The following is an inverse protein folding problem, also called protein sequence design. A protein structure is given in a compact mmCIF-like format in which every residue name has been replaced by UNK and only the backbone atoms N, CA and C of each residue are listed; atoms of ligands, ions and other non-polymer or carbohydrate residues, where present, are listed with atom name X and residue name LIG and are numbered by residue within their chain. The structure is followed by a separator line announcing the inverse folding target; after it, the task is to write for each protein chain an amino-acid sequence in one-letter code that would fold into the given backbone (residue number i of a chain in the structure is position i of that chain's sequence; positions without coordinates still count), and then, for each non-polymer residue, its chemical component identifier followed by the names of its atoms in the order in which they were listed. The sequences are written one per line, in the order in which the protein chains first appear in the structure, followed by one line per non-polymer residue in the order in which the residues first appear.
data_IF_775319620971
#
_entry.id   IF_775319620971
#
_cell.length_a   1.000
_cell.length_b   1.000
_cell.length_c   1.000
_cell.angle_alpha   90.00
_cell.angle_beta   90.00
_cell.angle_gamma   90.00
#
_symmetry.space_group_name_H-M   'P 1'
#
loop_
_entity.id
_entity.type
_entity.pdbx_description
1 polymer ?
#
# COMPACT_ATOMS: atom_id res chain seq x y z
N UNK A 1 -3.37 -3.94 31.71
CA UNK A 1 -4.98 -3.52 30.93
C UNK A 1 -4.35 -3.83 29.35
N UNK A 2 -5.60 -5.25 29.36
CA UNK A 2 -6.00 -5.58 28.16
C UNK A 2 -7.13 -5.00 27.44
N UNK A 3 -6.47 -4.47 26.17
CA UNK A 3 -8.17 -3.41 24.98
C UNK A 3 -7.74 -4.27 23.84
N UNK A 4 -9.56 -4.80 23.53
CA UNK A 4 -9.51 -5.12 22.59
C UNK A 4 -10.28 -4.25 21.31
N UNK A 5 -9.28 -4.76 20.38
CA UNK A 5 -9.43 -3.61 18.95
C UNK A 5 -11.27 -4.14 18.33
N UNK A 6 -11.56 -3.51 17.32
CA UNK A 6 -12.78 -3.53 16.63
C UNK A 6 -13.01 -5.27 15.90
N UNK A 7 -11.57 -5.91 15.55
CA UNK A 7 -11.67 -7.03 14.93
C UNK A 7 -11.33 -8.15 16.26
N UNK A 8 -11.72 -7.67 17.65
CA UNK A 8 -11.18 -8.57 18.37
C UNK A 8 -10.66 -8.94 19.16
N UNK A 9 -9.11 -8.22 18.44
CA UNK A 9 -7.98 -8.72 19.01
C UNK A 9 -7.67 -7.86 20.23
N UNK A 10 -6.71 -8.71 21.06
CA UNK A 10 -5.86 -8.20 22.46
C UNK A 10 -4.90 -7.50 22.29
N UNK A 11 -4.44 -6.50 23.02
CA UNK A 11 -3.53 -5.42 23.03
C UNK A 11 -2.72 -5.15 24.38
N UNK A 12 -1.32 -5.45 24.15
CA UNK A 12 -0.75 -5.12 25.96
C UNK A 12 -0.11 -3.41 25.42
N UNK A 13 -0.63 -2.86 25.97
CA UNK A 13 -0.10 -1.48 25.74
C UNK A 13 1.81 -1.49 26.27
N UNK A 14 2.60 -0.86 25.61
CA UNK A 14 3.78 -0.63 26.25
C UNK A 14 3.86 0.19 26.89
N UNK A 15 4.57 0.71 27.97
CA UNK A 15 5.08 2.14 28.92
C UNK A 15 5.05 3.24 27.84
N UNK A 16 4.58 4.25 28.32
CA UNK A 16 4.51 5.32 27.23
C UNK A 16 3.61 5.39 26.24
N UNK A 17 2.43 4.46 25.89
CA UNK A 17 1.80 4.26 24.95
C UNK A 17 0.43 4.40 25.07
N UNK A 18 -0.42 5.69 24.51
CA UNK A 18 -1.83 6.25 24.99
C UNK A 18 -3.11 5.88 23.92
N UNK A 19 -4.19 5.11 24.23
CA UNK A 19 -5.29 5.21 23.59
C UNK A 19 -5.54 6.75 23.64
N UNK A 20 -6.14 7.35 21.91
CA UNK A 20 -6.74 8.32 21.99
C UNK A 20 -7.62 7.76 20.80
N UNK A 21 -9.32 8.67 21.01
CA UNK A 21 -10.54 8.22 20.10
C UNK A 21 -10.25 8.64 18.80
N UNK A 22 -10.54 8.59 17.78
CA UNK A 22 -10.62 8.19 16.35
C UNK A 22 -10.27 10.00 15.88
N UNK A 23 -10.61 10.78 16.02
CA UNK A 23 -10.47 12.10 15.78
C UNK A 23 -9.52 12.39 15.66
N UNK A 24 -9.01 12.50 17.31
CA UNK A 24 -7.61 12.54 17.63
C UNK A 24 -6.73 12.07 16.88
N UNK A 25 -6.73 10.80 17.13
CA UNK A 25 -5.77 9.96 16.08
C UNK A 25 -5.66 10.10 14.36
N UNK A 26 -6.40 10.87 13.88
CA UNK A 26 -6.47 11.46 12.37
C UNK A 26 -5.91 12.95 12.27
N UNK A 27 -6.38 13.39 13.64
CA UNK A 27 -5.72 14.74 13.67
C UNK A 27 -4.30 14.98 13.92
N UNK A 28 -3.55 13.89 14.67
CA UNK A 28 -2.22 13.37 14.91
C UNK A 28 -1.50 12.74 13.04
N UNK A 29 -2.17 12.37 12.54
CA UNK A 29 -1.86 12.03 11.17
C UNK A 29 -1.49 13.25 10.25
N UNK A 30 -2.90 14.12 10.57
CA UNK A 30 -2.70 15.01 9.47
C UNK A 30 -2.06 16.13 9.99
N UNK A 31 -1.18 16.26 11.28
CA UNK A 31 -0.43 17.20 12.01
C UNK A 31 0.93 17.16 10.66
N UNK A 32 1.18 16.11 10.15
CA UNK A 32 2.41 15.86 9.23
C UNK A 32 3.40 15.02 10.24
N UNK A 33 2.98 14.48 11.86
CA UNK A 33 3.89 13.82 12.19
C UNK A 33 4.15 12.24 12.04
N UNK A 34 3.43 11.80 11.41
CA UNK A 34 3.66 10.50 11.25
C UNK A 34 4.89 10.49 9.55
N UNK A 35 6.00 9.87 10.23
CA UNK A 35 6.91 9.62 9.25
C UNK A 35 7.01 8.47 7.84
N UNK A 36 6.20 7.43 8.28
CA UNK A 36 6.06 6.80 7.71
C UNK A 36 4.52 5.76 7.64
N UNK A 37 3.75 5.60 6.43
CA UNK A 37 2.66 4.68 6.58
C UNK A 37 2.82 3.34 5.77
N UNK A 38 2.58 2.32 5.88
CA UNK A 38 2.67 1.10 5.47
C UNK A 38 1.03 1.01 4.76
N UNK A 39 0.76 0.62 3.89
CA UNK A 39 -0.73 0.50 3.66
C UNK A 39 -1.00 -1.02 2.42
N UNK A 40 -1.58 -1.72 2.28
CA UNK A 40 -2.41 -2.70 1.34
C UNK A 40 -3.27 -2.10 0.12
N UNK A 41 -3.13 -2.72 -0.82
CA UNK A 41 -3.80 -2.11 -2.10
C UNK A 41 -4.27 -3.50 -2.84
N UNK A 42 -4.82 -3.19 -4.16
CA UNK A 42 -5.52 -4.08 -4.75
C UNK A 42 -5.08 -4.14 -5.86
N UNK A 43 -4.54 -2.78 -6.26
CA UNK A 43 -3.67 -2.35 -7.82
C UNK A 43 -3.28 -1.17 -7.57
N UNK A 44 -1.99 -1.42 -7.68
CA UNK A 44 -1.00 0.15 -7.85
C UNK A 44 -0.56 0.09 -9.44
N UNK A 45 -0.82 1.46 -10.03
CA UNK A 45 -0.53 2.30 -11.34
C UNK A 45 1.14 2.68 -10.73
N UNK A 46 1.94 2.61 -12.22
CA UNK A 46 3.70 3.08 -12.83
C UNK A 46 3.55 4.22 -12.17
N UNK A 47 2.59 5.50 -12.29
CA UNK A 47 2.14 6.54 -11.70
C UNK A 47 1.92 6.89 -10.22
N UNK A 48 1.79 5.40 -9.27
CA UNK A 48 2.45 5.62 -8.24
C UNK A 48 0.81 5.97 -7.36
N UNK A 49 -0.29 6.14 -8.17
CA UNK A 49 -1.82 5.63 -7.85
C UNK A 49 -2.03 4.39 -7.42
N UNK A 50 -2.83 4.34 -6.42
CA UNK A 50 -3.40 2.63 -5.36
C UNK A 50 -4.66 2.53 -5.82
N UNK A 51 -5.46 1.61 -5.88
CA UNK A 51 -6.63 1.11 -5.66
C UNK A 51 -6.93 1.16 -4.66
N UNK A 52 -7.01 1.24 -3.16
CA UNK A 52 -6.96 -0.02 -1.88
C UNK A 52 -8.75 0.25 -1.81
N UNK A 53 -10.13 0.24 -2.22
CA UNK A 53 -11.19 0.79 -1.65
C UNK A 53 -11.58 -0.54 -1.91
N UNK A 54 -12.12 -1.35 -3.37
CA UNK A 54 -12.96 -1.84 -3.76
C UNK A 54 -12.29 -2.84 -5.00
N UNK A 55 -12.92 -3.70 -5.19
CA UNK A 55 -12.56 -4.38 -6.91
C UNK A 55 -13.88 -4.00 -7.31
N UNK A 56 -13.79 -4.26 -8.88
CA UNK A 56 -15.17 -3.92 -9.55
C UNK A 56 -16.18 -5.11 -9.58
N UNK A 57 -16.10 -6.31 -8.55
CA UNK A 57 -16.61 -7.44 -8.20
C UNK A 57 -17.19 -7.35 -7.09
N UNK A 58 -16.79 -6.47 -5.77
CA UNK A 58 -17.50 -5.93 -4.99
C UNK A 58 -18.35 -4.61 -5.06
N UNK A 59 -19.78 -5.04 -4.24
CA UNK A 59 -21.30 -4.83 -4.62
C UNK A 59 -20.69 -2.81 -3.93
N UNK A 60 -19.78 -2.82 -2.63
CA UNK A 60 -19.30 -1.58 -2.34
C UNK A 60 -18.53 -1.55 -1.31
N UNK A 61 -17.26 -0.67 -0.98
CA UNK A 61 -16.34 -0.40 -0.36
C UNK A 61 -16.04 0.74 0.02
N UNK A 62 -15.41 1.18 1.03
CA UNK A 62 -14.82 2.42 2.05
C UNK A 62 -13.59 2.45 1.73
N UNK A 63 -12.82 3.54 1.75
CA UNK A 63 -11.36 4.04 1.63
C UNK A 63 -10.92 3.61 3.06
N UNK A 64 -11.60 3.27 4.14
CA UNK A 64 -11.69 3.87 6.00
C UNK A 64 -10.36 4.88 6.16
N UNK A 65 -9.53 4.92 6.63
CA UNK A 65 -8.53 5.62 6.98
C UNK A 65 -7.12 5.85 6.29
N UNK A 66 -7.39 4.95 4.84
CA UNK A 66 -6.60 5.16 3.68
C UNK A 66 -5.89 6.78 3.65
N UNK A 67 -7.06 7.32 2.98
CA UNK A 67 -6.87 8.81 2.46
C UNK A 67 -5.99 9.82 3.32
N UNK A 68 -6.67 9.30 4.71
CA UNK A 68 -5.97 10.27 5.67
C UNK A 68 -4.34 9.92 6.18
N UNK A 69 -4.11 8.65 6.42
CA UNK A 69 -2.65 8.13 6.01
C UNK A 69 -2.01 8.73 5.42
N UNK A 70 -2.27 8.19 4.11
CA UNK A 70 -1.25 8.37 2.66
C UNK A 70 -1.22 9.62 2.70
N UNK A 71 -2.41 10.81 2.67
CA UNK A 71 -2.09 12.22 2.93
C UNK A 71 -1.41 12.87 3.60
N UNK A 72 -1.25 12.31 4.86
CA UNK A 72 -1.04 12.97 6.65
C UNK A 72 0.85 12.43 6.69
N UNK A 73 0.74 10.85 5.80
CA UNK A 73 2.47 11.20 6.28
C UNK A 73 3.41 11.71 5.56
N UNK A 74 4.61 11.37 6.05
CA UNK A 74 5.76 12.07 4.76
C UNK A 74 6.28 10.97 4.19
N UNK A 75 6.10 9.52 4.02
CA UNK A 75 6.39 8.23 3.16
C UNK A 75 5.36 7.45 3.36
N UNK A 76 5.09 7.13 1.93
CA UNK A 76 3.96 6.00 1.86
C UNK A 76 4.41 4.75 1.32
N UNK A 77 4.44 3.61 1.66
CA UNK A 77 5.20 2.52 1.92
C UNK A 77 4.13 1.42 1.56
N UNK A 78 3.67 0.66 0.20
CA UNK A 78 2.62 0.10 0.27
C UNK A 78 3.00 -1.62 0.22
N UNK A 79 2.45 -2.70 0.69
CA UNK A 79 3.18 -3.57 0.88
C UNK A 79 2.05 -4.82 0.89
N UNK A 80 1.99 -5.31 -0.11
CA UNK A 80 1.36 -6.53 -0.84
C UNK A 80 1.64 -7.90 -1.67
N UNK A 81 0.93 -8.14 -1.84
CA UNK A 81 1.66 -9.66 -3.03
C UNK A 81 1.36 -9.10 -4.31
N UNK A 82 2.66 -9.78 -4.99
CA UNK A 82 2.60 -8.85 -6.52
C UNK A 82 1.71 -9.35 -7.10
N UNK A 83 1.05 -10.64 -7.12
CA UNK A 83 -0.03 -10.66 -8.02
C UNK A 83 -1.63 -11.37 -7.23
N UNK A 84 -2.43 -11.47 -7.28
CA UNK A 84 -3.75 -11.76 -7.02
C UNK A 84 -3.80 -13.23 -6.93
N UNK A 85 -4.69 -13.75 -6.12
CA UNK A 85 -5.19 -15.26 -6.15
C UNK A 85 -4.91 -16.29 -7.12
N UNK A 86 -5.19 -15.46 -8.29
CA UNK A 86 -5.58 -15.60 -9.69
C UNK A 86 -4.29 -15.56 -10.51
N UNK A 87 -3.28 -15.18 -10.20
CA UNK A 87 -1.93 -14.95 -10.96
C UNK A 87 -2.07 -13.25 -11.79
N UNK A 88 -2.93 -13.00 -11.38
CA UNK A 88 -3.68 -11.21 -12.29
C UNK A 88 -2.44 -10.61 -11.42
N UNK A 89 -1.45 -9.47 -12.54
CA UNK A 89 -0.71 -8.31 -11.65
C UNK A 89 -1.60 -7.58 -10.92
N UNK A 90 -1.07 -6.94 -9.94
CA UNK A 90 -1.24 -6.09 -8.99
C UNK A 90 -0.47 -4.64 -8.84
N UNK A 91 0.64 -5.01 -9.76
CA UNK A 91 1.75 -3.71 -10.33
C UNK A 91 1.03 -3.68 -11.89
N UNK A 92 0.40 -2.33 -12.04
CA UNK A 92 0.08 -2.36 -13.44
C UNK A 92 -0.02 -1.28 -13.88
N UNK A 93 0.22 -0.85 -15.25
CA UNK A 93 0.19 0.38 -15.96
C UNK A 93 -0.81 1.48 -15.77
N UNK A 94 -2.14 1.10 -15.78
CA UNK A 94 -3.48 1.26 -15.32
C UNK A 94 -4.93 0.60 -14.91
N UNK A 95 -4.74 1.27 -13.47
CA UNK A 95 -5.69 0.22 -12.65
C UNK A 95 -7.03 0.30 -13.34
N UNK A 96 -7.34 -1.40 -12.92
CA UNK A 96 -8.47 -1.51 -13.50
C UNK A 96 -9.76 -1.38 -12.52
N UNK A 97 -9.50 -1.19 -11.11
CA UNK A 97 -10.01 -1.36 -9.73
C UNK A 97 -10.61 0.90 -9.90
N UNK A 98 -11.67 1.06 -8.66
CA UNK A 98 -10.93 2.86 -8.48
C UNK A 98 -10.12 2.90 -7.97
N UNK A 99 -9.91 3.70 -8.07
CA UNK A 99 -9.01 4.62 -7.64
C UNK A 99 -9.13 5.56 -6.39
N UNK A 100 -8.82 5.54 -5.22
CA UNK A 100 -9.13 6.31 -4.40
C UNK A 100 -8.23 7.39 -3.77
N UNK A 101 -7.00 7.68 -4.52
CA UNK A 101 -5.94 8.79 -3.77
C UNK A 101 -5.20 9.27 -4.98
N UNK A 102 -5.07 10.62 -4.92
CA UNK A 102 -4.20 11.54 -5.68
C UNK A 102 -2.45 11.13 -5.61
N UNK A 103 -2.27 10.68 -4.13
CA UNK A 103 -1.07 10.87 -3.25
C UNK A 103 -0.22 9.37 -4.86
N UNK A 104 0.98 9.80 -5.03
CA UNK A 104 1.80 8.95 -5.02
C UNK A 104 2.58 8.05 -4.18
N UNK A 105 2.71 6.73 -4.33
CA UNK A 105 3.33 6.02 -2.88
C UNK A 105 4.79 6.52 -3.35
N UNK A 106 5.40 6.26 -2.71
CA UNK A 106 6.91 6.46 -2.47
C UNK A 106 7.56 5.11 -2.47
N UNK A 107 7.05 4.07 -2.20
CA UNK A 107 8.18 2.39 -2.32
C UNK A 107 6.56 1.57 -2.57
N UNK A 108 6.88 0.33 -3.32
CA UNK A 108 6.41 -0.61 -2.94
C UNK A 108 6.83 -2.00 -2.82
N UNK A 109 6.88 -2.98 -2.08
CA UNK A 109 7.06 -4.23 -1.33
C UNK A 109 6.31 -5.10 -1.30
N UNK A 110 7.01 -6.39 -2.19
CA UNK A 110 6.23 -7.73 -2.65
C UNK A 110 6.95 -8.57 -2.33
N UNK A 111 6.91 -9.65 -2.42
CA UNK A 111 7.77 -11.29 -2.19
C UNK A 111 8.52 -11.20 -3.54
N UNK A 112 8.18 -10.24 -4.20
CA UNK A 112 9.27 -10.42 -5.65
C UNK A 112 10.52 -9.39 -5.66
N UNK A 113 10.32 -8.67 -4.45
CA UNK A 113 11.47 -7.22 -4.35
C UNK A 113 10.39 -5.74 -4.05
N UNK A 114 11.31 -5.01 -4.20
CA UNK A 114 10.68 -3.16 -3.90
C UNK A 114 11.19 -2.47 -5.27
N UNK A 115 9.85 -1.65 -5.31
CA UNK A 115 9.54 -1.19 -6.36
C UNK A 115 9.26 0.35 -6.30
N UNK A 116 9.64 1.04 -7.00
CA UNK A 116 9.17 2.72 -7.46
C UNK A 116 8.65 2.34 -8.60
N UNK A 117 7.54 3.60 -8.55
CA UNK A 117 6.78 4.16 -9.49
C UNK A 117 7.72 5.57 -10.13
N UNK A 118 8.03 4.87 -11.44
CA UNK A 118 8.58 5.55 -12.73
C UNK A 118 8.13 6.75 -13.98
N UNK A 119 6.74 6.28 -13.28
CA UNK A 119 5.53 7.17 -14.41
C UNK A 119 4.66 6.25 -15.01
N UNK A 120 5.20 5.84 -16.11
CA UNK A 120 4.92 4.68 -17.05
C UNK A 120 5.48 3.47 -16.92
N UNK A 121 6.47 2.92 -15.88
CA UNK A 121 7.29 2.12 -15.57
C UNK A 121 7.04 1.77 -14.09
N UNK A 122 7.41 0.50 -13.81
CA UNK A 122 8.19 0.49 -12.46
C UNK A 122 9.59 0.05 -12.31
N UNK A 123 10.14 0.78 -11.49
CA UNK A 123 12.11 0.60 -10.74
C UNK A 123 11.82 0.11 -9.93
N UNK A 124 12.51 -1.60 -10.33
CA UNK A 124 12.85 -2.25 -9.40
C UNK A 124 14.45 -2.43 -8.51
N UNK A 125 13.95 -1.66 -7.60
CA UNK A 125 15.66 -1.13 -6.94
C UNK A 125 16.02 -2.39 -6.16
N UNK A 126 15.46 -3.66 -5.51
CA UNK A 126 15.76 -4.58 -5.09
C UNK A 126 15.37 -5.89 -5.74
N UNK A 127 16.09 -6.77 -5.67
CA UNK A 127 15.17 -7.98 -5.94
C UNK A 127 14.94 -9.00 -4.74
N UNK A 128 14.31 -10.02 -4.10
CA UNK A 128 14.06 -10.79 -3.72
C UNK A 128 15.16 -12.25 -3.50
N UNK A 129 15.68 -12.88 -2.47
CA UNK A 129 16.63 -13.71 -3.10
C UNK A 129 16.57 -14.86 -3.96
N UNK A 130 16.99 -14.67 -5.00
CA UNK A 130 16.75 -15.94 -6.08
C UNK A 130 15.47 -15.91 -6.74
N UNK A 131 15.17 -14.23 -7.06
CA UNK A 131 13.75 -14.28 -7.97
C UNK A 131 14.73 -13.49 -9.17
N UNK A 132 14.20 -14.06 -10.24
CA UNK A 132 14.55 -13.21 -11.71
C UNK A 132 14.12 -12.53 -12.33
N UNK A 133 14.88 -10.98 -12.69
CA UNK A 133 14.02 -10.46 -13.52
C UNK A 133 12.77 -10.90 -14.66
N UNK A 134 13.00 -11.59 -14.90
CA UNK A 134 12.02 -12.64 -16.42
C UNK A 134 11.10 -12.79 -15.08
N UNK A 135 11.18 -13.38 -13.83
CA UNK A 135 9.70 -13.60 -12.99
C UNK A 135 9.12 -12.36 -12.38
N UNK A 136 10.21 -11.67 -12.51
CA UNK A 136 9.44 -9.96 -12.55
C UNK A 136 8.52 -9.72 -13.40
N UNK A 137 9.34 -9.37 -14.87
CA UNK A 137 8.82 -8.87 -16.15
C UNK A 137 7.57 -9.53 -16.15
N UNK A 138 7.40 -11.01 -15.62
CA UNK A 138 6.12 -11.69 -16.14
C UNK A 138 5.21 -11.55 -15.63
N UNK A 139 5.23 -11.34 -14.26
CA UNK A 139 4.25 -10.88 -12.98
C UNK A 139 3.57 -9.48 -12.90
N UNK A 140 4.29 -8.97 -13.52
CA UNK A 140 4.12 -6.79 -13.37
C UNK A 140 3.02 -6.75 -15.24
N UNK A 141 2.20 -5.93 -14.45
CA UNK A 141 1.07 -5.93 -15.52
C UNK A 141 1.71 -4.25 -16.29
N UNK A 142 2.53 -3.99 -15.77
CA UNK A 142 3.51 -2.47 -16.64
C UNK A 142 5.10 -2.83 -16.83
N UNK A 143 5.85 -2.11 -17.60
CA UNK A 143 6.99 -2.14 -18.04
C UNK A 143 8.04 -2.37 -16.83
N UNK A 144 9.02 -2.59 -16.57
CA UNK A 144 9.75 -2.46 -15.24
C UNK A 144 11.67 -2.32 -15.70
N UNK A 145 12.06 -1.04 -15.10
CA UNK A 145 13.28 -1.27 -15.55
C UNK A 145 14.06 -1.34 -14.00
N UNK A 146 15.33 -2.30 -14.17
CA UNK A 146 16.12 -2.44 -13.28
C UNK A 146 17.06 -1.60 -13.05
N UNK A 147 17.30 -1.08 -11.37
CA UNK A 147 18.10 -0.18 -10.99
C UNK A 147 19.67 -1.03 -10.99
#
# INVERSE_FOLDING_TARGET
MLFRSFFGSTYNLRPGAAIVDHSRSFAIVRSGRLDVTVLGTFEVEATGRMANYRTLDMASGCPGGSPELAGGAKRVILALEHADRHGRPRLVATATNPVALPRIVDLIVTELGWFEPGGDHFIATELAAGVTRAEVEAATGAPVVFA
#
